data_IF_176848403340
#
_entry.id   IF_176848403340
#
_cell.length_a   1.000
_cell.length_b   1.000
_cell.length_c   1.000
_cell.angle_alpha   90.00
_cell.angle_beta   90.00
_cell.angle_gamma   90.00
#
_symmetry.space_group_name_H-M   'P 1'
#
loop_
_entity.id
_entity.type
_entity.pdbx_description
1 polymer ?
#
# COMPACT_ATOMS: atom_id res chain seq x y z
N UNK A 1 -3.02 29.22 -23.76
CA UNK A 1 -2.13 27.98 -24.09
C UNK A 1 -2.30 26.95 -22.95
N UNK A 2 -3.22 25.76 -23.51
CA UNK A 2 -3.72 24.69 -21.97
C UNK A 2 -2.94 23.55 -22.23
N UNK A 3 -1.62 23.07 -20.92
CA UNK A 3 -1.17 22.00 -21.58
C UNK A 3 -1.63 21.12 -20.59
N UNK A 4 -1.67 19.58 -21.07
CA UNK A 4 -2.83 18.43 -20.11
C UNK A 4 -1.43 17.69 -20.22
N UNK A 5 -0.81 17.66 -19.76
CA UNK A 5 0.32 16.37 -19.25
C UNK A 5 -0.50 16.15 -17.56
N UNK A 6 -1.81 15.69 -17.01
CA UNK A 6 -1.78 15.14 -16.12
C UNK A 6 -1.85 13.81 -15.98
N UNK A 7 -0.73 13.82 -15.14
CA UNK A 7 -0.71 12.35 -14.48
C UNK A 7 -1.12 11.53 -13.82
N UNK A 8 -1.48 10.06 -14.02
CA UNK A 8 -2.43 9.79 -13.49
C UNK A 8 -3.03 10.16 -11.94
N UNK A 9 -3.66 10.78 -11.32
CA UNK A 9 -3.93 10.77 -10.27
C UNK A 9 -5.31 9.90 -9.48
N UNK A 10 -5.01 9.59 -8.15
CA UNK A 10 -6.01 8.68 -7.66
C UNK A 10 -7.56 10.13 -7.44
N UNK A 11 -8.33 9.18 -7.16
CA UNK A 11 -9.88 10.46 -6.88
C UNK A 11 -10.52 9.47 -6.57
N UNK A 12 -11.41 10.03 -5.78
CA UNK A 12 -12.72 9.44 -4.91
C UNK A 12 -13.43 9.12 -6.02
N UNK A 13 -14.02 7.76 -5.45
CA UNK A 13 -15.13 7.08 -6.56
C UNK A 13 -16.09 7.93 -6.54
N UNK A 14 -16.87 8.20 -7.12
CA UNK A 14 -18.52 8.56 -7.46
C UNK A 14 -19.51 7.87 -6.88
N UNK A 15 -20.66 8.66 -6.43
CA UNK A 15 -21.60 7.54 -5.64
C UNK A 15 -22.04 7.15 -7.21
N UNK A 16 -22.60 7.64 -8.15
CA UNK A 16 -22.99 6.91 -9.40
C UNK A 16 -22.26 6.19 -10.39
N UNK A 17 -21.36 6.20 -9.80
CA UNK A 17 -19.31 5.31 -10.97
C UNK A 17 -20.36 4.18 -12.02
N UNK A 18 -19.81 4.11 -12.99
CA UNK A 18 -20.97 3.72 -13.78
C UNK A 18 -20.24 1.88 -14.16
N UNK A 19 -18.97 1.80 -13.75
CA UNK A 19 -19.03 0.15 -13.62
C UNK A 19 -18.06 -0.10 -12.09
N UNK A 20 -18.09 0.75 -11.04
CA UNK A 20 -17.02 0.38 -9.90
C UNK A 20 -18.83 1.01 -8.51
N UNK A 21 -18.35 0.09 -7.96
CA UNK A 21 -19.36 0.36 -6.39
C UNK A 21 -18.66 0.10 -5.30
N UNK A 22 -18.75 1.36 -4.62
CA UNK A 22 -18.34 0.40 -2.96
C UNK A 22 -19.45 0.64 -1.77
N UNK A 23 -18.78 -0.31 -1.20
CA UNK A 23 -19.96 -0.65 -0.20
C UNK A 23 -19.54 -0.69 1.27
N UNK A 24 -19.76 0.05 2.00
CA UNK A 24 -19.34 -0.17 3.74
C UNK A 24 -20.11 -1.22 3.95
N UNK A 25 -19.67 -2.21 4.78
CA UNK A 25 -20.40 -3.27 5.39
C UNK A 25 -19.68 -2.63 7.05
N UNK A 26 -20.93 -2.92 8.07
CA UNK A 26 -21.06 -2.59 9.04
C UNK A 26 -20.34 -4.20 9.66
N UNK A 27 -20.10 -3.05 10.91
CA UNK A 27 -19.37 -4.91 12.19
C UNK A 27 -20.23 -5.16 12.51
N UNK A 28 -20.28 -6.87 12.49
CA UNK A 28 -20.89 -7.62 13.54
C UNK A 28 -20.04 -8.62 14.30
N UNK A 29 -21.01 -9.26 15.66
CA UNK A 29 -19.83 -9.86 16.65
C UNK A 29 -18.91 -10.74 15.87
N UNK A 30 -19.23 -11.33 15.01
CA UNK A 30 -18.66 -11.98 14.25
C UNK A 30 -17.46 -11.75 12.84
N UNK A 31 -18.14 -10.48 12.50
CA UNK A 31 -16.78 -9.56 11.17
C UNK A 31 -16.27 -8.34 11.79
N UNK A 32 -15.49 -7.63 11.89
CA UNK A 32 -14.83 -6.38 11.74
C UNK A 32 -15.55 -5.35 10.75
N UNK A 33 -15.93 -4.87 10.67
CA UNK A 33 -16.37 -3.76 9.59
C UNK A 33 -15.58 -3.95 8.39
N UNK A 34 -15.47 -3.39 7.08
CA UNK A 34 -14.81 -3.80 5.91
C UNK A 34 -15.86 -2.72 5.32
N UNK A 35 -14.86 -2.55 4.02
CA UNK A 35 -15.26 -1.88 2.42
C UNK A 35 -15.13 -2.71 1.46
N UNK A 36 -16.42 -3.06 0.94
CA UNK A 36 -16.30 -4.10 -0.34
C UNK A 36 -16.64 -3.08 -1.73
N UNK A 37 -15.25 -3.59 -2.52
CA UNK A 37 -15.20 -2.89 -4.02
C UNK A 37 -16.20 -4.08 -4.77
N UNK A 38 -16.84 -3.87 -5.84
CA UNK A 38 -18.04 -4.41 -6.53
C UNK A 38 -17.88 -3.78 -8.03
N UNK A 39 -17.51 -4.68 -9.03
CA UNK A 39 -17.36 -4.21 -10.27
C UNK A 39 -19.15 -4.51 -10.97
N UNK A 40 -19.55 -3.72 -11.22
CA UNK A 40 -20.67 -3.62 -12.09
C UNK A 40 -21.00 -4.05 -13.09
N UNK A 41 -21.10 -5.56 -13.66
CA UNK A 41 -20.76 -6.33 -14.38
C UNK A 41 -22.91 -6.21 -14.88
N UNK A 42 -22.96 -5.24 -16.14
CA UNK A 42 -24.31 -5.44 -16.39
C UNK A 42 -24.37 -6.25 -18.30
N UNK A 43 -24.94 -7.45 -17.97
CA UNK A 43 -25.13 -8.39 -19.16
C UNK A 43 -23.95 -9.42 -19.13
N UNK A 44 -24.03 -10.22 -20.59
CA UNK A 44 -23.38 -11.72 -20.16
C UNK A 44 -21.95 -11.13 -20.94
N UNK A 45 -21.06 -11.39 -19.53
CA UNK A 45 -19.28 -11.77 -19.87
C UNK A 45 -19.02 -10.66 -20.81
N UNK A 46 -19.00 -9.63 -20.77
CA UNK A 46 -17.74 -8.64 -20.89
C UNK A 46 -16.63 -8.46 -19.78
N UNK A 47 -15.48 -9.39 -19.83
CA UNK A 47 -14.46 -8.91 -19.30
C UNK A 47 -13.91 -7.91 -19.33
N UNK A 48 -14.35 -6.65 -19.09
CA UNK A 48 -13.38 -5.41 -19.11
C UNK A 48 -12.21 -6.02 -18.17
N UNK A 49 -11.17 -6.83 -18.70
CA UNK A 49 -10.10 -6.36 -18.50
C UNK A 49 -9.07 -6.13 -18.38
N UNK A 50 -8.91 -4.04 -18.14
CA UNK A 50 -9.09 -3.06 -18.26
C UNK A 50 -8.19 -3.31 -16.14
N UNK A 51 -7.06 -2.92 -15.89
CA UNK A 51 -6.40 -3.20 -14.75
C UNK A 51 -6.84 -1.89 -13.54
N UNK A 52 -7.19 -2.37 -12.83
CA UNK A 52 -7.77 -1.25 -11.77
C UNK A 52 -6.78 -1.42 -10.62
N UNK A 53 -6.56 0.40 -10.15
CA UNK A 53 -5.75 0.54 -9.18
C UNK A 53 -6.81 1.45 -8.19
N UNK A 54 -6.88 0.26 -6.37
CA UNK A 54 -7.61 1.17 -5.64
C UNK A 54 -6.42 1.41 -4.33
N UNK A 55 -6.67 2.58 -3.98
CA UNK A 55 -6.15 2.96 -3.14
C UNK A 55 -7.14 3.62 -1.76
N UNK A 56 -6.30 3.37 -0.56
CA UNK A 56 -6.77 4.01 0.35
C UNK A 56 -6.67 5.94 0.91
N UNK A 57 -7.54 6.44 1.11
CA UNK A 57 -7.23 7.54 1.14
C UNK A 57 -6.98 8.04 2.74
N UNK A 58 -5.89 6.96 3.52
CA UNK A 58 -5.69 7.06 4.55
C UNK A 58 -4.30 6.65 4.60
N UNK A 59 -2.85 7.85 5.02
CA UNK A 59 -1.78 7.51 4.99
C UNK A 59 -1.68 6.99 6.51
N UNK A 60 -0.94 6.42 6.59
CA UNK A 60 -0.36 5.63 7.76
C UNK A 60 1.27 6.70 8.04
N UNK A 61 1.43 6.86 9.57
CA UNK A 61 2.10 7.61 9.23
C UNK A 61 3.58 6.66 10.54
N UNK A 62 4.64 6.39 10.19
CA UNK A 62 5.85 6.11 10.83
C UNK A 62 6.22 6.49 11.71
N UNK A 63 6.19 6.41 13.20
CA UNK A 63 6.92 6.82 13.74
C UNK A 63 8.11 6.38 14.42
N UNK A 64 9.05 6.69 14.26
CA UNK A 64 10.88 6.32 14.28
C UNK A 64 11.20 6.70 15.83
N UNK A 65 11.16 5.76 16.47
CA UNK A 65 11.48 5.54 17.96
C UNK A 65 12.94 6.42 17.85
N UNK A 66 12.59 7.29 18.48
CA UNK A 66 14.12 7.73 19.01
C UNK A 66 15.45 7.13 19.97
N UNK A 67 16.20 6.88 18.42
CA UNK A 67 17.13 6.09 18.44
C UNK A 67 18.49 7.13 19.54
N UNK A 68 18.30 7.11 20.32
CA UNK A 68 19.49 7.71 21.76
C UNK A 68 20.86 7.14 21.43
N UNK A 69 21.83 7.57 21.00
CA UNK A 69 23.27 7.28 20.12
C UNK A 69 23.83 6.35 21.45
N UNK A 70 23.87 6.38 22.61
CA UNK A 70 24.19 6.33 24.28
C UNK A 70 23.59 4.98 24.31
N UNK A 71 22.44 4.58 24.22
CA UNK A 71 21.66 3.05 24.39
C UNK A 71 22.06 1.86 23.67
N UNK A 72 22.89 1.89 22.51
CA UNK A 72 23.28 0.78 22.02
C UNK A 72 24.09 0.04 22.45
N UNK A 73 24.82 -0.29 23.90
CA UNK A 73 25.48 -1.20 24.21
C UNK A 73 24.60 -1.66 25.46
N UNK A 74 23.56 -1.88 25.60
CA UNK A 74 22.34 -2.41 26.22
C UNK A 74 21.51 -3.55 25.23
N UNK A 75 21.52 -3.72 24.39
CA UNK A 75 20.83 -4.93 23.77
C UNK A 75 21.33 -6.29 23.80
N UNK A 76 21.32 -6.29 25.20
CA UNK A 76 21.41 -7.91 25.41
C UNK A 76 20.36 -8.21 26.44
N UNK A 77 19.10 -7.92 27.12
CA UNK A 77 18.30 -8.35 27.70
C UNK A 77 16.94 -8.56 27.19
N UNK A 78 16.15 -9.43 27.06
CA UNK A 78 14.63 -10.02 26.63
C UNK A 78 13.95 -8.55 27.28
N UNK A 79 13.13 -8.40 26.03
CA UNK A 79 12.06 -7.42 27.21
C UNK A 79 11.19 -7.53 27.65
N UNK A 80 11.21 -6.48 28.86
CA UNK A 80 10.45 -6.79 30.21
C UNK A 80 9.21 -6.90 29.35
N UNK A 81 8.09 -7.23 30.54
CA UNK A 81 7.01 -7.57 30.08
C UNK A 81 6.08 -5.73 30.38
N UNK A 82 6.57 -5.29 30.97
CA UNK A 82 5.38 -3.79 30.85
C UNK A 82 5.38 -2.63 29.97
N UNK A 83 6.21 -2.71 29.10
CA UNK A 83 5.84 -1.42 27.72
C UNK A 83 4.65 -1.53 26.88
N UNK A 84 3.14 -1.56 27.50
CA UNK A 84 2.11 -1.46 26.57
C UNK A 84 2.47 -0.04 25.83
N UNK A 85 3.68 0.82 25.68
CA UNK A 85 3.32 2.11 25.14
C UNK A 85 3.90 2.06 23.71
N UNK A 86 4.14 0.71 23.29
CA UNK A 86 5.08 0.61 22.15
C UNK A 86 4.28 -0.15 20.85
N UNK A 87 3.12 -0.44 21.09
CA UNK A 87 1.73 -1.26 20.01
C UNK A 87 2.79 -0.53 18.53
N UNK A 88 3.21 -1.16 17.69
CA UNK A 88 3.76 -0.87 16.34
C UNK A 88 3.59 -1.63 15.80
N UNK A 89 2.38 -2.88 15.79
CA UNK A 89 2.05 -3.42 15.28
C UNK A 89 0.58 -3.50 14.49
N UNK A 90 0.08 -3.63 13.72
CA UNK A 90 -0.78 -3.30 12.70
C UNK A 90 -1.08 -3.96 11.55
N UNK A 91 -2.47 -4.58 11.86
CA UNK A 91 -2.90 -5.80 10.83
C UNK A 91 -3.55 -5.12 9.48
N UNK A 92 -3.79 -4.95 8.34
CA UNK A 92 -4.63 -4.95 7.09
C UNK A 92 -4.28 -6.33 6.54
N UNK A 93 -5.91 -6.86 6.27
CA UNK A 93 -6.23 -7.72 5.27
C UNK A 93 -7.28 -7.51 4.15
N UNK A 94 -7.10 -8.53 3.24
CA UNK A 94 -8.08 -7.99 2.15
C UNK A 94 -8.45 -9.40 1.84
N UNK A 95 -9.83 -9.55 1.41
CA UNK A 95 -10.37 -10.47 1.04
C UNK A 95 -11.16 -10.67 -0.39
N UNK A 96 -10.10 -11.61 -1.28
CA UNK A 96 -10.47 -11.93 -2.72
C UNK A 96 -11.27 -12.83 -2.60
N UNK A 97 -12.92 -12.73 -3.58
CA UNK A 97 -13.85 -13.55 -3.82
C UNK A 97 -13.48 -14.44 -4.43
N UNK A 98 -14.11 -15.94 -4.33
CA UNK A 98 -13.54 -17.07 -5.48
C UNK A 98 -14.54 -16.54 -6.85
N UNK A 99 -13.64 -16.68 -7.99
CA UNK A 99 -13.89 -16.18 -9.47
C UNK A 99 -13.12 -15.48 -9.26
N UNK A 100 -12.03 -14.58 -8.52
CA UNK A 100 -10.89 -13.98 -9.12
C UNK A 100 -9.71 -14.83 -9.04
N UNK A 101 -9.12 -14.45 -10.65
CA UNK A 101 -7.48 -14.89 -10.66
C UNK A 101 -6.41 -14.29 -9.69
N UNK A 102 -6.23 -14.92 -8.58
CA UNK A 102 -5.06 -14.15 -8.05
C UNK A 102 -3.80 -14.01 -8.54
N UNK A 103 -3.34 -14.58 -8.91
CA UNK A 103 -1.97 -14.01 -10.01
C UNK A 103 -2.36 -13.08 -10.47
N UNK A 104 -3.51 -12.21 -10.44
CA UNK A 104 -3.79 -11.02 -11.18
C UNK A 104 -4.07 -9.98 -10.16
N UNK A 105 -3.89 -10.04 -8.22
CA UNK A 105 -4.13 -9.67 -7.22
C UNK A 105 -2.86 -9.18 -6.80
N UNK A 106 -2.70 -7.88 -6.57
CA UNK A 106 -1.64 -7.32 -6.12
C UNK A 106 -1.88 -6.66 -5.04
N UNK A 107 -1.54 -6.81 -3.66
CA UNK A 107 -1.46 -6.22 -2.10
C UNK A 107 -0.21 -5.49 -1.74
N UNK A 108 -0.51 -4.67 -1.04
CA UNK A 108 0.72 -3.59 -0.65
C UNK A 108 0.58 -1.99 -0.29
N UNK A 109 1.48 -1.54 -0.14
CA UNK A 109 1.73 -0.11 0.32
C UNK A 109 2.12 0.41 -1.22
N UNK A 110 1.82 1.83 -1.02
CA UNK A 110 1.58 2.47 -2.10
C UNK A 110 2.50 3.82 -1.56
N UNK A 111 3.39 4.69 -2.17
CA UNK A 111 3.27 5.96 -2.13
C UNK A 111 2.88 6.71 -2.59
N UNK A 112 2.54 8.14 -1.66
CA UNK A 112 1.81 9.14 -2.00
C UNK A 112 1.53 9.65 -3.77
N UNK A 113 3.63 9.74 -4.47
CA UNK A 113 3.76 10.26 -5.66
C UNK A 113 3.61 8.83 -6.48
N UNK A 114 3.09 7.96 -6.31
CA UNK A 114 2.54 6.93 -6.85
C UNK A 114 1.83 7.62 -8.07
N UNK A 115 2.09 7.58 -9.74
CA UNK A 115 1.44 8.41 -10.47
C UNK A 115 1.55 7.37 -11.66
N UNK A 116 2.02 6.12 -11.61
CA UNK A 116 1.85 5.20 -12.49
C UNK A 116 1.05 4.46 -13.02
N UNK A 117 0.25 4.47 -14.56
CA UNK A 117 -0.99 4.05 -15.00
C UNK A 117 -0.74 2.77 -15.80
N UNK A 118 -0.60 1.69 -15.66
CA UNK A 118 -0.82 0.99 -16.99
C UNK A 118 -1.81 -0.72 -17.10
N UNK A 119 -1.69 -0.71 -18.08
CA UNK A 119 -3.19 -1.68 -18.54
C UNK A 119 -2.48 -3.08 -17.72
N UNK A 120 -1.07 -3.31 -17.48
CA UNK A 120 -0.32 -4.41 -17.48
C UNK A 120 0.38 -4.36 -16.27
N UNK A 121 0.27 -4.63 -14.88
CA UNK A 121 0.95 -4.24 -13.78
C UNK A 121 2.08 -5.70 -14.07
N UNK A 122 3.56 -5.23 -13.54
CA UNK A 122 4.60 -6.24 -13.57
C UNK A 122 5.19 -6.01 -12.53
N UNK A 123 5.90 -6.55 -11.36
CA UNK A 123 6.59 -6.35 -10.23
C UNK A 123 8.26 -5.87 -10.55
N UNK A 124 8.49 -6.25 -11.80
CA UNK A 124 9.90 -5.93 -12.19
C UNK A 124 9.97 -4.83 -13.20
N UNK A 125 8.70 -3.95 -13.48
CA UNK A 125 8.31 -2.30 -13.79
C UNK A 125 8.35 -1.57 -12.30
N UNK A 126 8.33 -2.06 -11.62
CA UNK A 126 7.54 -0.92 -9.96
C UNK A 126 9.51 -0.46 -10.15
N UNK A 127 9.15 0.85 -9.92
CA UNK A 127 10.51 1.63 -9.35
C UNK A 127 11.51 1.68 -8.17
N UNK A 128 12.22 1.26 -8.09
CA UNK A 128 12.94 0.79 -6.76
C UNK A 128 14.26 1.94 -6.60
N UNK A 129 14.42 3.06 -6.00
CA UNK A 129 15.61 3.35 -5.64
C UNK A 129 16.67 2.90 -4.07
N UNK A 130 17.85 2.43 -4.52
CA UNK A 130 18.24 1.91 -3.86
C UNK A 130 19.54 3.50 -3.15
N UNK A 131 19.25 4.25 -1.92
CA UNK A 131 20.57 5.02 -1.50
C UNK A 131 21.35 4.29 -1.07
N UNK A 132 22.87 4.22 -0.80
CA UNK A 132 23.89 3.83 -0.16
C UNK A 132 24.80 4.68 -0.25
N UNK A 133 24.76 4.79 1.66
CA UNK A 133 26.12 5.57 2.10
C UNK A 133 27.35 5.05 1.71
N UNK A 134 27.91 6.04 1.40
CA UNK A 134 29.42 5.21 1.60
C UNK A 134 30.98 6.11 2.47
N UNK A 135 31.25 5.58 2.71
CA UNK A 135 32.74 6.78 3.67
C UNK A 135 33.97 6.74 2.25
N UNK A 136 34.35 7.77 2.79
CA UNK A 136 35.41 7.97 2.03
C UNK A 136 36.71 7.39 1.06
N UNK A 137 36.41 5.97 1.34
CA UNK A 137 37.18 4.88 1.21
C UNK A 137 36.81 3.73 0.23
N UNK A 138 35.09 3.95 0.24
CA UNK A 138 34.31 3.30 -0.84
C UNK A 138 33.31 2.38 -0.20
N UNK A 139 33.75 1.95 0.88
CA UNK A 139 32.84 1.10 1.49
C UNK A 139 31.44 1.82 2.08
N UNK A 140 30.31 0.72 1.53
CA UNK A 140 29.45 0.80 1.54
C UNK A 140 29.08 0.54 3.75
N UNK A 141 28.58 1.89 4.00
CA UNK A 141 28.39 1.57 5.40
C UNK A 141 26.58 1.14 5.75
N UNK A 142 25.78 2.34 5.00
CA UNK A 142 23.93 2.01 5.11
C UNK A 142 23.36 1.94 3.62
N UNK A 143 22.80 1.32 3.50
CA UNK A 143 22.12 0.69 2.47
C UNK A 143 20.81 0.52 2.68
N UNK A 144 19.77 1.78 1.98
CA UNK A 144 18.39 2.08 2.24
C UNK A 144 17.81 1.98 0.99
N UNK A 145 16.30 0.67 0.69
CA UNK A 145 15.97 0.51 -0.36
C UNK A 145 14.58 1.14 -0.10
N UNK A 146 14.29 2.43 -1.17
CA UNK A 146 12.89 2.71 -1.51
C UNK A 146 12.36 2.37 -2.43
N UNK A 147 10.92 1.34 -2.34
CA UNK A 147 10.18 0.61 -2.98
C UNK A 147 9.36 2.16 -3.61
N UNK A 148 9.13 2.20 -4.30
CA UNK A 148 7.83 3.31 -5.48
C UNK A 148 6.83 2.47 -6.17
N UNK A 149 5.94 1.55 -5.29
CA UNK A 149 5.07 1.03 -5.70
C UNK A 149 3.62 1.92 -5.31
#
# INVERSE_FOLDING_TARGET
MWFSKRLPTFVNIPKDHSHIEVTRIDGTVDNPPCLKVTHKTFGTQQSNSDMMYCRLSMPVELHAPHVNPDESQKLSQPPKEDDYGSITTYYHSVRVFAGQDPSSVWVGWVTPDYHYHSKHFSLNKTRTVTVTLGDERGRVHERQVLGFC
#
